data_IF_345139024230
#
_entry.id   IF_345139024230
#
_cell.length_a   1.000
_cell.length_b   1.000
_cell.length_c   1.000
_cell.angle_alpha   90.00
_cell.angle_beta   90.00
_cell.angle_gamma   90.00
#
_symmetry.space_group_name_H-M   'P 1'
#
loop_
_entity.id
_entity.type
_entity.pdbx_description
1 polymer ?
#
# COMPACT_ATOMS: atom_id res chain seq x y z
N UNK A 1 -9.36 -13.75 -7.32
CA UNK A 1 -7.84 -13.51 -7.63
C UNK A 1 -7.59 -12.40 -8.82
N UNK A 2 -7.78 -11.09 -8.66
CA UNK A 2 -7.51 -10.19 -9.76
C UNK A 2 -6.00 -9.56 -10.06
N UNK A 3 -6.06 -9.42 -11.14
CA UNK A 3 -4.79 -9.02 -12.05
C UNK A 3 -4.44 -7.69 -11.76
N UNK A 4 -3.69 -6.65 -11.33
CA UNK A 4 -3.43 -5.75 -11.25
C UNK A 4 -2.32 -5.14 -12.78
N UNK A 5 -2.18 -3.98 -12.70
CA UNK A 5 -1.28 -3.33 -13.65
C UNK A 5 -0.91 -2.22 -13.39
N UNK A 6 0.60 -2.03 -13.29
CA UNK A 6 1.21 -0.73 -12.78
C UNK A 6 2.33 -0.46 -13.72
N UNK A 7 2.25 1.02 -13.88
CA UNK A 7 3.31 1.63 -15.47
C UNK A 7 3.13 3.01 -13.96
N UNK A 8 4.44 3.04 -13.24
CA UNK A 8 5.16 3.87 -12.89
C UNK A 8 6.48 4.32 -13.06
N UNK A 9 6.19 6.04 -12.78
CA UNK A 9 7.60 6.63 -13.16
C UNK A 9 8.66 6.50 -11.75
N UNK A 10 9.13 6.67 -11.56
CA UNK A 10 10.38 6.61 -10.57
C UNK A 10 11.42 8.11 -10.62
N UNK A 11 11.54 8.92 -10.13
CA UNK A 11 12.76 10.13 -9.78
C UNK A 11 13.42 10.26 -8.86
N UNK A 12 14.81 10.15 -8.75
CA UNK A 12 15.13 10.83 -7.25
C UNK A 12 16.22 11.25 -7.53
N UNK A 13 16.24 12.77 -6.97
CA UNK A 13 17.61 13.70 -6.39
C UNK A 13 18.26 13.36 -4.99
N UNK A 14 19.34 13.31 -5.24
CA UNK A 14 20.53 12.76 -4.13
C UNK A 14 21.45 13.46 -4.16
N UNK A 15 21.55 14.62 -3.12
CA UNK A 15 23.05 15.43 -2.34
C UNK A 15 23.64 14.75 -1.46
N UNK A 16 25.10 14.73 -1.72
CA UNK A 16 26.24 14.31 -0.56
C UNK A 16 26.78 15.37 -0.47
N UNK A 17 27.20 16.01 0.60
CA UNK A 17 28.15 16.91 1.26
C UNK A 17 28.66 16.60 2.49
N UNK A 18 28.76 15.21 2.78
CA UNK A 18 29.70 14.47 3.61
C UNK A 18 31.48 14.82 3.15
N UNK A 19 31.67 15.26 4.27
CA UNK A 19 33.12 15.28 4.17
C UNK A 19 33.86 13.92 3.59
N UNK A 20 35.42 14.28 3.12
CA UNK A 20 36.15 13.17 2.45
C UNK A 20 35.66 11.98 2.83
N UNK A 21 35.76 11.38 4.19
CA UNK A 21 35.58 10.00 4.61
C UNK A 21 33.77 9.62 4.83
N UNK A 22 33.43 8.80 3.55
CA UNK A 22 32.00 8.73 3.63
C UNK A 22 31.25 7.62 4.94
N UNK A 23 32.57 6.93 5.10
CA UNK A 23 32.27 5.82 6.39
C UNK A 23 32.01 6.48 7.61
N UNK A 24 32.90 7.45 8.46
CA UNK A 24 33.08 8.35 9.45
C UNK A 24 32.83 9.89 9.07
N UNK A 25 31.54 10.31 8.69
CA UNK A 25 31.59 11.55 8.47
C UNK A 25 31.62 12.66 9.50
N UNK A 26 32.58 13.63 9.40
CA UNK A 26 32.45 14.41 10.74
C UNK A 26 31.36 15.63 10.37
N UNK A 27 31.33 15.89 9.32
CA UNK A 27 30.34 17.10 9.02
C UNK A 27 29.60 16.87 7.64
N UNK A 28 28.30 17.72 7.89
CA UNK A 28 28.09 18.13 6.28
C UNK A 28 26.43 17.17 6.56
N UNK A 29 26.17 16.78 5.13
CA UNK A 29 24.24 16.23 5.17
C UNK A 29 24.48 15.11 3.63
N UNK A 30 23.62 14.34 4.17
CA UNK A 30 23.33 13.44 2.76
C UNK A 30 21.55 13.46 2.60
N UNK A 31 21.44 13.85 1.76
CA UNK A 31 19.52 13.70 1.78
C UNK A 31 19.69 13.31 0.28
N UNK A 32 18.38 12.79 -0.28
CA UNK A 32 17.56 11.96 -0.92
C UNK A 32 15.78 12.42 -1.06
N UNK A 33 15.30 12.86 -1.99
CA UNK A 33 14.28 12.82 -2.49
C UNK A 33 13.88 11.68 -3.61
N UNK A 34 13.07 10.74 -3.18
CA UNK A 34 12.70 10.52 -4.48
C UNK A 34 11.24 10.31 -4.93
N UNK A 35 10.46 10.33 -5.82
CA UNK A 35 9.06 10.42 -6.54
C UNK A 35 8.65 9.40 -7.00
N UNK A 36 7.51 8.55 -7.18
CA UNK A 36 7.49 7.65 -8.39
C UNK A 36 5.95 8.24 -8.12
N UNK A 37 5.23 7.71 -9.81
CA UNK A 37 4.18 8.52 -10.45
C UNK A 37 3.70 7.48 -10.93
N UNK A 38 2.41 6.98 -10.85
CA UNK A 38 1.99 6.25 -12.21
C UNK A 38 1.26 7.38 -13.17
N UNK A 39 0.51 6.74 -14.13
CA UNK A 39 -0.41 7.76 -14.73
C UNK A 39 -1.73 8.07 -13.95
N UNK A 40 -2.74 9.08 -14.46
CA UNK A 40 -3.59 9.11 -13.48
C UNK A 40 -4.83 8.70 -14.80
N UNK A 41 -5.11 7.40 -14.80
CA UNK A 41 -5.67 6.41 -15.63
C UNK A 41 -7.02 7.20 -15.58
N UNK A 42 -7.87 7.85 -14.29
CA UNK A 42 -8.92 7.92 -13.50
C UNK A 42 -9.84 8.88 -14.83
N UNK A 43 -8.45 10.39 -15.30
CA UNK A 43 -8.98 11.38 -16.23
C UNK A 43 -9.46 11.09 -17.58
N UNK A 44 -9.28 9.14 -17.94
CA UNK A 44 -9.04 9.09 -19.27
C UNK A 44 -9.50 8.07 -19.85
N UNK A 45 -10.38 7.38 -18.63
CA UNK A 45 -10.78 6.25 -18.95
C UNK A 45 -12.86 6.34 -18.59
N UNK A 46 -13.01 7.29 -18.34
CA UNK A 46 -14.75 8.03 -18.12
C UNK A 46 -15.12 6.78 -16.99
N UNK A 47 -14.62 5.92 -16.34
CA UNK A 47 -15.29 5.11 -15.48
C UNK A 47 -15.66 6.35 -14.07
N UNK A 48 -16.75 6.46 -13.73
CA UNK A 48 -17.76 6.42 -12.28
C UNK A 48 -16.99 5.93 -11.09
N UNK A 49 -15.95 5.99 -10.71
CA UNK A 49 -15.65 5.06 -9.15
C UNK A 49 -16.34 4.91 -8.41
N UNK A 50 -17.25 6.45 -7.66
CA UNK A 50 -18.07 6.52 -6.89
C UNK A 50 -19.55 6.01 -6.66
N UNK A 51 -20.00 5.31 -7.81
CA UNK A 51 -21.17 4.60 -8.25
C UNK A 51 -21.04 3.43 -9.28
N UNK A 52 -19.40 2.79 -8.67
CA UNK A 52 -19.14 1.16 -9.34
C UNK A 52 -20.16 0.72 -8.78
N UNK A 53 -19.74 0.19 -7.47
CA UNK A 53 -20.90 -0.64 -6.98
C UNK A 53 -22.38 -0.59 -6.65
N UNK A 54 -22.79 0.70 -7.78
CA UNK A 54 -24.17 0.34 -8.21
C UNK A 54 -24.90 -0.65 -9.65
N UNK A 55 -23.37 -0.96 -10.50
CA UNK A 55 -23.95 -1.18 -11.77
C UNK A 55 -24.09 -3.04 -10.86
N UNK A 56 -25.00 -3.15 -11.59
CA UNK A 56 -25.59 -4.83 -11.85
C UNK A 56 -24.22 -5.98 -12.07
N UNK A 57 -23.52 -5.31 -13.04
CA UNK A 57 -22.16 -6.41 -13.21
C UNK A 57 -21.04 -6.45 -11.82
N UNK A 58 -21.28 -5.61 -10.88
CA UNK A 58 -20.64 -5.47 -10.13
C UNK A 58 -21.35 -5.90 -8.34
N UNK A 59 -22.43 -6.63 -8.60
CA UNK A 59 -23.40 -6.83 -7.52
C UNK A 59 -23.28 -8.76 -7.53
N UNK A 60 -23.52 -9.30 -6.13
CA UNK A 60 -23.43 -10.00 -5.88
C UNK A 60 -25.01 -10.81 -6.68
N UNK A 61 -24.29 -11.91 -7.21
CA UNK A 61 -25.84 -12.84 -8.04
C UNK A 61 -25.40 -13.86 -7.28
N UNK A 62 -26.91 -14.31 -7.25
CA UNK A 62 -26.96 -15.77 -6.09
C UNK A 62 -26.71 -16.94 -7.10
N UNK A 63 -25.69 -17.50 -7.10
CA UNK A 63 -25.51 -18.61 -7.63
C UNK A 63 -26.40 -20.14 -7.28
N UNK A 64 -27.01 -20.62 -7.74
CA UNK A 64 -28.50 -21.57 -7.22
C UNK A 64 -27.24 -22.98 -7.83
N UNK A 65 -26.67 -23.88 -6.77
CA UNK A 65 -26.33 -25.00 -7.06
C UNK A 65 -27.87 -25.79 -6.71
N UNK A 66 -28.16 -26.46 -7.38
CA UNK A 66 -29.60 -27.68 -7.57
C UNK A 66 -29.08 -28.65 -6.93
N UNK A 67 -28.68 -29.22 -5.74
CA UNK A 67 -28.08 -30.79 -5.05
C UNK A 67 -29.73 -31.09 -5.36
N UNK A 68 -29.59 -32.63 -5.94
CA UNK A 68 -31.04 -33.18 -6.01
C UNK A 68 -31.24 -34.16 -4.48
N UNK A 69 -32.30 -34.20 -4.39
CA UNK A 69 -32.58 -35.09 -3.21
C UNK A 69 -32.55 -36.26 -3.42
N UNK A 70 -32.54 -37.81 -2.59
CA UNK A 70 -32.85 -38.89 -3.02
C UNK A 70 -34.24 -38.87 -3.94
N UNK A 71 -35.01 -37.98 -4.44
CA UNK A 71 -36.09 -38.63 -4.73
C UNK A 71 -36.03 -37.94 -6.41
N UNK A 72 -34.97 -37.44 -6.43
CA UNK A 72 -34.92 -36.68 -8.01
C UNK A 72 -35.24 -35.23 -7.81
N UNK A 73 -35.85 -34.65 -6.57
CA UNK A 73 -36.22 -33.02 -6.63
C UNK A 73 -35.34 -32.25 -6.04
N UNK A 74 -35.15 -30.93 -6.78
CA UNK A 74 -34.09 -30.50 -6.77
C UNK A 74 -34.38 -29.06 -5.43
N UNK A 75 -33.52 -29.09 -4.61
CA UNK A 75 -33.64 -28.69 -3.56
C UNK A 75 -32.34 -27.20 -3.97
N UNK A 76 -32.93 -25.83 -4.00
CA UNK A 76 -32.45 -24.67 -3.76
C UNK A 76 -31.30 -24.53 -2.82
N UNK A 77 -29.96 -24.31 -2.98
CA UNK A 77 -29.04 -24.39 -2.25
C UNK A 77 -28.13 -23.13 -2.79
N UNK A 78 -28.08 -22.05 -1.81
CA UNK A 78 -27.77 -20.52 -1.89
C UNK A 78 -26.16 -20.89 -1.27
N UNK A 79 -25.26 -20.88 -2.67
CA UNK A 79 -23.84 -20.85 -2.37
C UNK A 79 -23.60 -19.66 -2.30
N UNK A 80 -22.68 -18.98 -1.27
CA UNK A 80 -21.75 -17.43 -1.34
C UNK A 80 -20.53 -17.78 -2.64
N UNK A 81 -20.48 -16.35 -3.08
CA UNK A 81 -19.56 -16.47 -4.14
C UNK A 81 -17.95 -16.98 -3.77
N UNK A 82 -17.67 -16.81 -2.17
CA UNK A 82 -16.27 -17.49 -1.96
C UNK A 82 -16.52 -18.69 -1.32
N UNK A 83 -17.89 -19.83 -1.70
CA UNK A 83 -17.60 -21.33 -1.61
C UNK A 83 -18.10 -21.66 -0.09
N UNK A 84 -17.88 -20.80 0.55
CA UNK A 84 -18.54 -21.23 2.31
C UNK A 84 -20.18 -21.31 1.90
N UNK A 85 -20.68 -22.04 3.15
CA UNK A 85 -22.22 -22.23 3.45
C UNK A 85 -22.30 -21.05 4.21
N UNK A 86 -22.71 -19.92 3.80
CA UNK A 86 -23.41 -18.78 3.80
C UNK A 86 -24.96 -18.55 3.90
N UNK A 87 -25.93 -18.26 4.68
CA UNK A 87 -27.19 -18.54 4.35
C UNK A 87 -27.72 -17.22 4.33
N UNK A 88 -27.00 -16.33 4.33
CA UNK A 88 -27.76 -15.14 4.81
C UNK A 88 -27.21 -14.13 3.19
N UNK A 89 -27.39 -14.56 1.83
CA UNK A 89 -27.23 -13.33 0.80
C UNK A 89 -28.32 -12.17 0.64
N UNK A 90 -27.78 -10.94 0.66
CA UNK A 90 -28.68 -10.07 0.55
C UNK A 90 -28.62 -9.26 -0.65
N UNK A 91 -29.58 -9.88 -1.77
CA UNK A 91 -29.67 -10.10 -3.60
C UNK A 91 -29.35 -7.84 -3.51
N UNK A 92 -28.34 -7.78 -4.64
CA UNK A 92 -28.27 -6.58 -4.99
C UNK A 92 -26.85 -5.68 -4.40
N UNK A 93 -26.51 -6.62 -3.42
CA UNK A 93 -25.10 -6.21 -2.62
C UNK A 93 -23.90 -6.44 -3.24
N UNK A 94 -23.08 -4.94 -3.01
CA UNK A 94 -22.15 -4.70 -4.32
C UNK A 94 -20.99 -5.69 -3.97
N UNK A 95 -20.40 -6.46 -4.83
CA UNK A 95 -19.04 -7.66 -4.10
C UNK A 95 -18.23 -6.74 -4.16
N UNK A 96 -17.79 -6.31 -3.50
CA UNK A 96 -16.53 -5.44 -2.82
C UNK A 96 -14.89 -6.18 -3.69
N UNK A 97 -15.15 -7.35 -4.35
CA UNK A 97 -13.96 -8.06 -4.28
C UNK A 97 -13.91 -7.87 -6.04
N UNK A 98 -14.86 -7.77 -6.62
CA UNK A 98 -15.23 -7.26 -7.91
C UNK A 98 -15.22 -5.97 -8.28
N UNK A 99 -15.26 -5.26 -7.44
CA UNK A 99 -15.48 -3.40 -7.16
C UNK A 99 -13.95 -3.42 -7.31
N UNK A 100 -13.17 -3.98 -5.95
CA UNK A 100 -11.93 -3.61 -5.93
C UNK A 100 -11.02 -4.26 -6.90
N UNK A 101 -11.36 -5.12 -7.55
CA UNK A 101 -10.72 -5.59 -9.31
C UNK A 101 -10.47 -4.75 -10.23
N UNK A 102 -11.61 -3.77 -10.17
CA UNK A 102 -11.96 -3.05 -10.95
C UNK A 102 -11.09 -1.63 -11.11
N UNK A 103 -11.72 -1.28 -9.82
CA UNK A 103 -10.86 -0.16 -9.32
C UNK A 103 -9.70 0.31 -9.00
N UNK A 104 -8.69 -1.22 -9.16
CA UNK A 104 -7.44 -1.65 -8.82
C UNK A 104 -6.67 -2.23 -10.27
N UNK A 105 -7.68 -2.53 -11.11
CA UNK A 105 -7.08 -2.91 -12.18
C UNK A 105 -5.43 -2.39 -12.87
N UNK A 106 -6.06 -1.02 -13.24
CA UNK A 106 -4.72 -0.11 -12.93
C UNK A 106 -4.18 1.05 -12.16
N UNK A 107 -3.43 0.43 -11.66
CA UNK A 107 -2.40 1.55 -10.13
C UNK A 107 -2.11 3.15 -10.48
N UNK A 108 -2.78 3.40 -10.35
CA UNK A 108 -2.94 5.43 -9.98
C UNK A 108 -2.39 5.72 -8.46
N UNK A 109 -1.54 6.59 -8.40
CA UNK A 109 -1.38 6.81 -7.08
C UNK A 109 0.15 7.43 -7.47
N UNK A 110 0.71 8.24 -6.54
CA UNK A 110 2.27 9.55 -6.46
C UNK A 110 2.26 9.26 -5.22
N UNK A 111 3.80 9.16 -4.91
CA UNK A 111 4.22 8.79 -3.60
C UNK A 111 5.40 9.39 -3.36
N UNK A 112 5.86 10.20 -2.39
CA UNK A 112 7.18 10.75 -2.25
C UNK A 112 7.55 10.40 -0.83
N UNK A 113 8.99 10.57 -1.18
CA UNK A 113 9.75 10.38 0.08
C UNK A 113 10.87 10.86 0.20
N UNK A 114 11.11 11.48 1.64
CA UNK A 114 12.63 12.23 1.88
C UNK A 114 13.22 11.39 2.76
N UNK A 115 14.32 11.35 3.14
CA UNK A 115 15.71 10.87 3.88
C UNK A 115 16.59 11.82 3.69
N UNK A 116 16.86 12.03 5.07
CA UNK A 116 17.90 13.25 5.20
C UNK A 116 18.90 12.76 6.54
N UNK A 117 19.92 12.74 6.07
CA UNK A 117 21.13 12.37 7.52
C UNK A 117 22.11 13.93 7.62
N UNK A 118 22.19 14.51 8.69
CA UNK A 118 23.21 15.47 9.01
C UNK A 118 24.26 15.46 10.17
N UNK A 119 25.17 15.53 9.88
CA UNK A 119 26.30 15.38 10.74
C UNK A 119 27.06 16.52 11.29
N UNK A 120 26.85 16.68 12.83
CA UNK A 120 27.11 17.87 13.16
C UNK A 120 28.47 17.51 14.50
N UNK A 121 29.54 17.48 14.14
CA UNK A 121 30.90 17.44 14.96
C UNK A 121 30.19 18.34 16.27
N UNK A 122 30.49 18.27 17.23
CA UNK A 122 30.50 18.51 18.79
C UNK A 122 31.71 18.59 19.38
N UNK A 123 32.48 17.75 19.58
CA UNK A 123 33.67 17.85 20.68
C UNK A 123 34.69 16.27 19.86
N UNK A 124 35.93 17.16 19.35
CA UNK A 124 36.98 15.93 18.75
C UNK A 124 36.13 14.88 18.40
N UNK A 125 36.47 14.14 18.70
CA UNK A 125 35.72 12.95 17.81
C UNK A 125 34.44 12.65 17.79
N UNK A 126 33.60 13.74 18.74
CA UNK A 126 32.07 12.97 19.12
C UNK A 126 31.36 14.15 17.57
N UNK A 127 30.68 12.92 17.02
CA UNK A 127 30.20 13.50 16.15
C UNK A 127 28.31 13.60 16.28
N UNK A 128 27.54 14.13 16.07
CA UNK A 128 26.02 13.69 16.51
C UNK A 128 25.43 13.57 14.94
N UNK A 129 24.86 12.88 14.50
CA UNK A 129 24.01 12.10 13.42
C UNK A 129 22.59 12.44 13.89
N UNK A 130 21.61 12.69 13.09
CA UNK A 130 20.42 13.70 13.06
C UNK A 130 20.13 13.08 11.64
N UNK A 131 19.03 12.11 11.56
CA UNK A 131 18.17 11.74 10.68
C UNK A 131 16.99 11.75 10.81
N UNK A 132 16.25 12.08 9.68
CA UNK A 132 15.18 12.65 9.51
C UNK A 132 14.80 11.73 8.15
N UNK A 133 13.18 10.59 8.11
CA UNK A 133 12.90 10.46 6.97
C UNK A 133 11.33 10.62 6.97
N UNK A 134 10.76 10.73 5.81
CA UNK A 134 9.81 11.02 5.79
C UNK A 134 9.09 10.29 4.55
N UNK A 135 7.39 10.24 4.07
CA UNK A 135 7.10 9.43 3.18
C UNK A 135 5.67 9.28 3.35
N UNK A 136 5.23 10.21 1.95
CA UNK A 136 3.69 10.49 1.53
C UNK A 136 3.45 9.94 0.69
N UNK A 137 2.09 9.16 0.90
CA UNK A 137 1.46 8.26 -0.99
C UNK A 137 0.09 8.90 -0.63
N UNK A 138 -0.52 9.17 -2.09
CA UNK A 138 -1.23 10.04 -2.50
C UNK A 138 -2.55 9.27 -3.73
N UNK A 139 -3.63 9.31 -3.82
CA UNK A 139 -4.19 8.87 -5.11
C UNK A 139 -4.64 10.66 -5.66
N UNK A 140 -4.59 10.17 -7.04
CA UNK A 140 -5.12 11.19 -7.76
C UNK A 140 -6.99 11.53 -7.70
N UNK A 141 -7.70 10.49 -8.22
CA UNK A 141 -9.00 10.28 -7.71
C UNK A 141 -9.37 9.61 -6.16
N UNK A 142 -10.34 10.47 -5.59
CA UNK A 142 -10.50 10.18 -3.95
C UNK A 142 -11.69 8.87 -4.07
N UNK A 143 -12.20 8.72 -4.90
CA UNK A 143 -13.37 7.82 -5.30
C UNK A 143 -12.50 6.41 -5.79
N UNK A 144 -11.57 6.53 -6.20
CA UNK A 144 -11.11 5.16 -6.14
C UNK A 144 -10.17 4.63 -5.06
N UNK A 145 -9.85 5.80 -4.60
CA UNK A 145 -9.34 5.54 -3.08
C UNK A 145 -7.62 5.21 -3.45
N UNK A 146 -6.82 4.80 -1.80
CA UNK A 146 -5.53 4.67 -2.11
C UNK A 146 -5.38 3.36 -2.07
N UNK A 147 -3.95 2.81 -3.15
CA UNK A 147 -3.41 1.41 -3.64
C UNK A 147 -3.42 1.30 -2.34
N UNK A 148 -3.22 -0.43 -1.48
CA UNK A 148 -3.20 -0.78 -0.69
C UNK A 148 -1.65 -1.41 -0.67
N UNK A 149 -1.37 -1.91 -1.90
CA UNK A 149 -0.02 -1.88 -2.31
C UNK A 149 1.12 -1.20 -2.01
N UNK A 150 1.05 -0.28 -1.64
CA UNK A 150 2.36 0.85 -2.02
C UNK A 150 2.03 1.68 -0.91
N UNK A 151 1.09 0.68 0.71
CA UNK A 151 1.25 1.83 2.03
C UNK A 151 2.36 1.31 2.73
N UNK A 152 2.70 2.04 3.63
CA UNK A 152 3.72 1.81 4.50
C UNK A 152 3.33 1.27 5.23
N UNK A 153 4.38 0.03 6.08
CA UNK A 153 4.28 -0.47 7.42
C UNK A 153 5.48 -0.19 8.36
N UNK A 154 5.48 0.44 9.42
CA UNK A 154 5.91 1.04 10.28
C UNK A 154 6.65 0.04 11.30
N UNK A 155 7.87 -0.45 11.84
CA UNK A 155 8.07 -1.18 13.04
C UNK A 155 9.20 -2.46 12.24
N UNK A 156 9.83 -2.77 13.08
CA UNK A 156 10.66 -4.04 13.48
C UNK A 156 11.75 -3.60 12.98
N UNK A 157 12.83 -5.31 12.68
CA UNK A 157 14.18 -4.77 12.32
C UNK A 157 14.83 -5.02 10.69
N UNK A 158 13.49 -5.57 9.76
CA UNK A 158 13.76 -5.41 8.72
C UNK A 158 14.41 -7.04 8.12
N UNK A 159 14.61 -7.71 9.07
CA UNK A 159 15.13 -9.06 9.25
C UNK A 159 14.61 -10.34 8.87
N UNK A 160 12.90 -9.93 10.11
CA UNK A 160 11.86 -11.07 9.86
C UNK A 160 10.76 -10.96 9.31
N UNK A 161 10.65 -12.19 8.63
CA UNK A 161 9.34 -12.09 7.54
C UNK A 161 9.82 -11.12 5.94
N UNK A 162 10.44 -11.53 5.05
CA UNK A 162 10.24 -11.41 3.60
C UNK A 162 9.27 -11.29 3.48
N UNK A 163 8.42 -10.78 3.07
CA UNK A 163 6.56 -10.61 2.69
C UNK A 163 6.82 -10.58 1.83
N UNK A 164 6.74 -11.06 0.51
CA UNK A 164 6.79 -11.37 -0.64
C UNK A 164 5.83 -10.39 -1.79
N UNK A 165 5.38 -9.66 -0.56
CA UNK A 165 3.69 -9.12 -0.96
C UNK A 165 4.04 -7.88 -1.77
N UNK A 166 4.86 -7.46 -1.92
CA UNK A 166 5.75 -5.82 -1.80
C UNK A 166 5.72 -4.68 -1.11
N UNK A 167 5.08 -5.11 0.20
CA UNK A 167 4.82 -4.34 0.99
C UNK A 167 6.01 -3.57 1.58
N UNK A 168 6.35 -1.88 1.60
CA UNK A 168 7.14 -1.23 1.87
C UNK A 168 7.14 -0.89 3.73
N UNK A 169 8.27 -1.83 4.30
CA UNK A 169 8.93 -2.29 5.33
C UNK A 169 9.38 -0.87 6.35
N UNK A 170 9.49 0.05 6.69
CA UNK A 170 9.93 1.11 7.70
C UNK A 170 10.46 0.50 8.56
N UNK A 171 11.99 0.08 8.72
CA UNK A 171 12.46 0.05 10.22
C UNK A 171 12.27 0.72 11.07
N UNK A 172 12.39 0.45 12.12
CA UNK A 172 12.29 0.83 13.53
C UNK A 172 12.88 -0.14 14.63
N UNK A 173 14.07 0.32 15.37
CA UNK A 173 14.87 -0.50 15.96
C UNK A 173 14.37 -0.51 17.44
N UNK A 174 14.12 -2.00 17.72
CA UNK A 174 13.22 -1.83 19.04
C UNK A 174 11.46 -2.02 18.83
N UNK A 175 11.54 -2.10 18.22
CA UNK A 175 9.57 -2.36 17.99
C UNK A 175 9.60 -3.66 17.27
N UNK A 176 8.53 -4.28 17.47
CA UNK A 176 8.31 -5.35 16.43
C UNK A 176 7.77 -4.96 15.26
N UNK A 177 7.72 -6.31 14.28
CA UNK A 177 7.21 -5.90 12.69
C UNK A 177 6.11 -5.25 12.87
N UNK A 178 5.87 -4.23 11.84
CA UNK A 178 4.44 -3.74 11.37
C UNK A 178 3.43 -3.19 12.60
N UNK A 179 4.13 -3.25 14.01
CA UNK A 179 3.76 -3.06 15.34
C UNK A 179 3.11 -1.46 15.50
N UNK A 180 3.35 -0.66 14.87
CA UNK A 180 2.86 0.89 14.56
C UNK A 180 2.26 1.06 13.45
N UNK A 181 1.78 0.58 12.64
CA UNK A 181 1.12 0.35 11.77
C UNK A 181 -0.35 -0.47 11.52
N UNK A 182 -0.86 0.35 11.02
CA UNK A 182 -2.72 -0.55 11.28
C UNK A 182 -2.48 -1.94 10.01
N UNK A 183 -3.11 -2.63 10.27
CA UNK A 183 -3.87 -4.07 9.54
C UNK A 183 -3.60 -3.53 7.80
N UNK A 184 -3.71 -2.45 7.55
CA UNK A 184 -4.50 -1.79 5.98
C UNK A 184 -2.61 -1.15 5.40
N UNK A 185 -1.67 -0.82 6.55
CA UNK A 185 -0.55 -0.19 6.59
C UNK A 185 -1.13 1.70 6.60
N UNK A 186 0.28 2.48 6.58
CA UNK A 186 0.15 3.82 6.66
C UNK A 186 0.04 4.60 4.97
N UNK A 187 -0.36 5.70 5.02
CA UNK A 187 -0.05 7.12 3.93
C UNK A 187 1.11 7.57 4.02
N UNK A 188 1.08 8.20 5.32
CA UNK A 188 1.99 9.04 5.55
C UNK A 188 2.71 8.48 6.79
N UNK A 189 4.29 8.64 6.60
CA UNK A 189 4.79 8.26 8.18
C UNK A 189 5.66 9.33 8.46
N UNK A 190 6.58 9.52 9.68
CA UNK A 190 7.77 10.28 10.21
C UNK A 190 8.47 9.39 11.06
N UNK A 191 9.73 9.33 10.66
CA UNK A 191 10.73 9.16 11.30
C UNK A 191 11.73 9.33 11.83
N UNK A 192 12.28 9.60 12.89
CA UNK A 192 13.28 11.03 13.10
C UNK A 192 14.58 9.64 14.58
N UNK A 193 15.44 10.04 14.24
CA UNK A 193 16.36 9.31 14.64
C UNK A 193 17.80 10.21 15.24
N UNK A 194 18.61 10.06 16.30
CA UNK A 194 19.39 10.94 16.85
C UNK A 194 20.52 9.80 17.26
N UNK A 195 21.82 9.85 17.06
CA UNK A 195 22.66 8.58 17.40
C UNK A 195 24.31 10.03 17.55
#
# INVERSE_FOLDING_TARGET
NGASRNLAFSTTLTRDSRGLDPIFPDRGSNFSVSAKFSLPYSLFNGIDYANLGNKEEYKLRNKTVFPTDSNGNVLPVYVNATGGNTFNFTEGVADQSLVDQERFKWLEFYKVKFSGDWYTKIYKKFVLRTRAEFGFLGAYNSDRGIVPFERFYVGGDGLANYSLDGREVIQLRGYPNNSLSSSNGGTVYNKYSME
#
